data_IF_215350783585
#
_entry.id   IF_215350783585
#
_cell.length_a   1.000
_cell.length_b   1.000
_cell.length_c   1.000
_cell.angle_alpha   90.00
_cell.angle_beta   90.00
_cell.angle_gamma   90.00
#
_symmetry.space_group_name_H-M   'P 1'
#
loop_
_entity.id
_entity.type
_entity.pdbx_description
1 polymer ?
#
# COMPACT_ATOMS: atom_id res chain seq x y z
N UNK A 1 14.21 30.36 -2.21
CA UNK A 1 14.48 29.17 -2.86
C UNK A 1 13.42 28.01 -2.02
N UNK A 2 13.08 27.85 -2.56
CA UNK A 2 11.60 26.25 -1.91
C UNK A 2 12.51 25.17 -3.37
N UNK A 3 13.23 24.54 -3.16
CA UNK A 3 13.98 23.23 -3.78
C UNK A 3 12.25 22.15 -4.43
N UNK A 4 12.24 21.77 -5.72
CA UNK A 4 11.37 20.68 -5.70
C UNK A 4 10.96 19.74 -4.11
N UNK A 5 10.21 19.73 -3.36
CA UNK A 5 10.32 18.75 -2.05
C UNK A 5 10.30 17.33 -2.43
N UNK A 6 11.60 17.19 -2.27
CA UNK A 6 12.39 15.59 -1.86
C UNK A 6 11.44 15.05 -0.87
N UNK A 7 10.52 14.36 -1.80
CA UNK A 7 9.57 13.38 -1.23
C UNK A 7 10.30 12.78 -0.29
N UNK A 8 9.20 12.28 1.08
CA UNK A 8 10.43 11.48 2.28
C UNK A 8 11.04 10.42 1.41
N UNK A 9 12.32 10.44 1.60
CA UNK A 9 13.28 9.08 1.04
C UNK A 9 12.58 7.20 1.77
N UNK A 10 12.07 7.33 1.44
CA UNK A 10 11.39 6.02 1.69
C UNK A 10 12.54 4.66 1.74
N UNK A 11 12.48 4.26 2.73
CA UNK A 11 13.55 2.74 2.80
C UNK A 11 12.95 2.08 1.61
N UNK A 12 13.79 0.88 0.82
CA UNK A 12 13.24 -0.16 0.20
C UNK A 12 12.21 -0.98 0.69
N UNK A 13 12.27 -1.61 2.03
CA UNK A 13 11.21 -1.97 2.60
C UNK A 13 9.60 -1.02 2.67
N UNK A 14 9.98 0.00 2.71
CA UNK A 14 8.77 1.27 2.62
C UNK A 14 8.18 1.32 1.31
N UNK A 15 9.29 1.26 -0.01
CA UNK A 15 8.92 1.65 -1.29
C UNK A 15 7.96 -0.02 -1.63
N UNK A 16 8.70 -1.36 -1.38
CA UNK A 16 7.93 -2.18 -1.71
C UNK A 16 6.67 -2.64 -0.98
N UNK A 17 6.47 -1.86 0.52
CA UNK A 17 5.02 -1.87 0.98
C UNK A 17 3.79 -1.35 0.60
N UNK A 18 4.53 0.10 -0.02
CA UNK A 18 3.76 1.19 -0.95
C UNK A 18 3.41 0.50 -2.39
N UNK A 19 4.31 -0.35 -2.94
CA UNK A 19 3.82 -1.18 -4.49
C UNK A 19 3.02 -2.59 -3.89
N UNK A 20 2.85 -2.73 -3.14
CA UNK A 20 2.17 -3.83 -2.50
C UNK A 20 0.77 -3.65 -2.31
N UNK A 21 0.55 -2.35 -1.57
CA UNK A 21 -0.37 -2.14 -1.38
C UNK A 21 -0.81 -0.66 -2.60
N UNK A 22 -0.58 -0.52 -3.39
CA UNK A 22 -0.91 0.04 -5.05
C UNK A 22 -1.20 -1.16 -5.83
N UNK A 23 -0.55 -1.99 -5.86
CA UNK A 23 -0.82 -3.21 -6.93
C UNK A 23 -1.75 -4.19 -6.11
N UNK A 24 -2.59 -4.04 -4.81
CA UNK A 24 -3.47 -4.67 -4.46
C UNK A 24 -4.58 -4.64 -5.05
N UNK A 25 -5.93 -5.72 -5.46
CA UNK A 25 -7.08 -5.45 -6.37
C UNK A 25 -7.85 -4.32 -5.24
N UNK A 26 -8.40 -3.79 -6.13
CA UNK A 26 -9.46 -2.65 -5.42
C UNK A 26 -8.81 -1.37 -4.56
N UNK A 27 -7.29 -1.48 -4.90
CA UNK A 27 -6.74 0.13 -3.90
C UNK A 27 -6.12 1.05 -4.93
N UNK A 28 -7.39 1.62 -5.21
CA UNK A 28 -6.99 3.04 -6.30
C UNK A 28 -5.82 3.82 -5.62
N UNK A 29 -6.03 5.07 -6.25
CA UNK A 29 -4.97 6.00 -5.98
C UNK A 29 -5.31 6.83 -4.30
N UNK A 30 -6.98 6.99 -4.28
CA UNK A 30 -7.72 7.37 -3.73
C UNK A 30 -7.72 6.72 -2.28
N UNK A 31 -7.89 5.33 -2.62
CA UNK A 31 -7.99 4.12 -1.23
C UNK A 31 -6.60 4.12 -0.78
N UNK A 32 -5.50 4.18 -1.48
CA UNK A 32 -3.97 4.11 -1.09
C UNK A 32 -3.86 5.34 -0.12
N UNK A 33 -4.31 6.60 -0.30
CA UNK A 33 -4.21 7.86 0.42
C UNK A 33 -4.92 7.97 1.45
N UNK A 34 -5.98 6.92 1.07
CA UNK A 34 -6.84 7.23 2.39
C UNK A 34 -6.25 5.96 3.95
N UNK A 35 -5.89 4.94 3.20
CA UNK A 35 -5.29 3.95 4.30
C UNK A 35 -4.22 4.51 4.70
N UNK A 36 -2.88 4.87 3.90
CA UNK A 36 -1.78 5.82 4.58
C UNK A 36 -2.06 6.71 5.42
N UNK A 37 -3.34 8.00 5.52
CA UNK A 37 -3.90 8.78 6.28
C UNK A 37 -4.43 8.07 7.48
N UNK A 38 -4.96 7.16 7.56
CA UNK A 38 -5.40 6.57 8.51
C UNK A 38 -4.51 5.79 9.58
N UNK A 39 -3.68 5.09 8.47
CA UNK A 39 -3.06 4.03 9.41
C UNK A 39 -1.26 4.13 9.80
N UNK A 40 -1.29 5.54 8.99
CA UNK A 40 0.18 6.19 8.99
C UNK A 40 1.34 5.40 8.33
N UNK A 41 1.25 3.93 7.48
CA UNK A 41 1.97 3.37 6.75
C UNK A 41 1.58 2.28 5.87
N UNK A 42 2.38 1.78 4.67
CA UNK A 42 1.43 1.07 3.79
C UNK A 42 1.68 -0.51 4.91
N UNK A 43 3.12 -0.48 5.49
CA UNK A 43 3.12 -2.17 6.08
C UNK A 43 1.42 -2.16 7.02
N UNK A 44 1.10 -1.52 7.79
CA UNK A 44 -0.23 -1.57 8.56
C UNK A 44 -1.13 -1.65 8.09
N UNK A 45 -1.36 -0.53 6.76
CA UNK A 45 -2.59 -0.77 5.95
C UNK A 45 -2.46 -2.38 5.15
N UNK A 46 -1.55 -3.09 4.53
CA UNK A 46 -1.66 -4.38 4.05
C UNK A 46 -1.68 -5.39 5.42
N UNK A 47 -1.82 -4.91 6.53
CA UNK A 47 -1.98 -6.25 7.99
C UNK A 47 -3.53 -5.99 8.05
N UNK A 48 -4.38 -4.69 8.02
CA UNK A 48 -5.53 -4.67 8.54
C UNK A 48 -6.40 -4.47 7.45
N UNK A 49 -5.44 -5.06 6.01
CA UNK A 49 -6.71 -4.41 4.83
C UNK A 49 -7.45 -6.02 4.46
N UNK A 50 -7.61 -7.06 4.91
CA UNK A 50 -8.08 -8.61 4.64
C UNK A 50 -9.60 -8.01 5.62
N UNK A 51 -9.08 -7.47 7.05
CA UNK A 51 -10.00 -7.38 7.85
C UNK A 51 -11.11 -6.06 7.38
N UNK A 52 -10.71 -4.93 6.72
CA UNK A 52 -11.82 -4.47 6.36
C UNK A 52 -12.28 -4.74 5.05
N UNK A 53 -11.59 -5.43 4.51
CA UNK A 53 -12.44 -5.88 3.11
C UNK A 53 -13.56 -6.62 3.62
N UNK A 54 -13.08 -7.71 4.64
CA UNK A 54 -14.32 -8.15 5.09
C UNK A 54 -15.41 -7.21 6.01
N UNK A 55 -14.83 -6.46 6.84
CA UNK A 55 -16.01 -5.72 7.21
C UNK A 55 -16.89 -4.53 6.32
N UNK A 56 -16.48 -4.30 5.61
CA UNK A 56 -17.18 -3.75 4.51
C UNK A 56 -17.93 -4.15 3.42
N UNK A 57 -18.07 -5.73 3.35
CA UNK A 57 -18.74 -6.16 3.00
C UNK A 57 -18.30 -6.86 1.84
N UNK A 58 -16.95 -6.92 1.34
CA UNK A 58 -16.36 -7.73 0.37
C UNK A 58 -16.61 -9.49 -0.05
N UNK A 59 -17.52 -9.60 -0.84
CA UNK A 59 -17.77 -11.10 -1.63
C UNK A 59 -16.55 -12.20 -1.40
N UNK A 60 -15.49 -10.95 -1.60
CA UNK A 60 -13.95 -11.75 -1.87
C UNK A 60 -13.08 -10.76 -1.06
N UNK A 61 -11.88 -11.21 -0.63
CA UNK A 61 -10.71 -10.69 -0.21
C UNK A 61 -9.78 -10.56 -1.40
N UNK A 62 -9.60 -9.28 -1.80
CA UNK A 62 -8.70 -8.94 -2.80
C UNK A 62 -7.07 -9.79 -2.62
N UNK A 63 -6.05 -10.30 -3.61
CA UNK A 63 -5.15 -10.74 -3.60
C UNK A 63 -4.35 -9.42 -3.48
N UNK A 64 -3.42 -9.84 -1.83
CA UNK A 64 -2.10 -9.42 -1.89
C UNK A 64 -0.89 -9.78 -2.32
N UNK A 65 0.05 -8.88 -3.32
CA UNK A 65 0.88 -9.57 -3.87
C UNK A 65 2.24 -9.52 -2.60
N UNK A 66 2.90 -10.84 -2.90
CA UNK A 66 3.90 -11.11 -2.33
C UNK A 66 4.36 -10.18 -1.90
N UNK A 67 5.49 -10.50 -0.77
CA UNK A 67 6.69 -9.48 -0.77
C UNK A 67 7.47 -10.07 -2.40
N UNK A 68 8.32 -11.35 -2.69
CA UNK A 68 8.85 -11.39 -3.60
C UNK A 68 8.28 -10.93 -4.76
N UNK A 69 6.98 -11.16 -5.31
CA UNK A 69 6.08 -10.34 -6.54
C UNK A 69 6.66 -8.68 -6.31
N UNK A 70 6.58 -8.34 -5.41
CA UNK A 70 7.14 -7.00 -5.44
C UNK A 70 8.76 -6.11 -5.92
N UNK A 71 9.28 -7.48 -4.92
CA UNK A 71 10.81 -6.98 -5.08
C UNK A 71 11.40 -7.41 -6.81
N UNK A 72 10.35 -8.56 -7.46
CA UNK A 72 10.51 -8.56 -9.32
C UNK A 72 10.17 -7.69 -9.56
N UNK A 73 9.48 -6.31 -9.46
CA UNK A 73 9.09 -5.56 -10.11
C UNK A 73 9.46 -3.83 -9.77
N UNK A 74 10.71 -4.18 -8.40
CA UNK A 74 11.91 -3.57 -8.09
C UNK A 74 13.08 -3.65 -8.85
N UNK A 75 13.06 -4.30 -9.29
CA UNK A 75 14.61 -4.40 -10.13
C UNK A 75 14.55 -4.82 -11.64
#
# INVERSE_FOLDING_TARGET
MSGPADGPRLSDRQRLSWLRLIRTQNVGPASFRDLINRFGSAEVALEILPELMISGGAIRIARIPSIAEAEAELE
#
